data_IF_458573382401
#
_entry.id   IF_458573382401
#
_cell.length_a   1.000
_cell.length_b   1.000
_cell.length_c   1.000
_cell.angle_alpha   90.00
_cell.angle_beta   90.00
_cell.angle_gamma   90.00
#
_symmetry.space_group_name_H-M   'P 1'
#
loop_
_entity.id
_entity.type
_entity.pdbx_description
1 polymer ?
#
# COMPACT_ATOMS: atom_id res chain seq x y z
N UNK A 1 16.13 -27.25 -17.45
CA UNK A 1 15.18 -27.84 -17.52
C UNK A 1 14.74 -26.71 -16.15
N UNK A 2 14.12 -25.47 -16.55
CA UNK A 2 13.76 -24.52 -15.20
C UNK A 2 12.80 -23.53 -16.58
N UNK A 3 11.46 -24.17 -15.94
CA UNK A 3 10.06 -23.19 -17.14
C UNK A 3 8.87 -23.13 -16.19
N UNK A 4 8.70 -24.04 -15.14
CA UNK A 4 7.45 -24.07 -14.78
C UNK A 4 7.29 -23.14 -13.04
N UNK A 5 8.44 -22.72 -12.52
CA UNK A 5 8.29 -22.58 -11.27
C UNK A 5 7.76 -20.64 -11.07
N UNK A 6 8.10 -20.21 -12.30
CA UNK A 6 7.80 -18.78 -12.63
C UNK A 6 6.06 -18.12 -12.97
N UNK A 7 5.39 -19.10 -13.37
CA UNK A 7 3.75 -18.80 -13.82
C UNK A 7 2.86 -19.19 -12.84
N UNK A 8 2.93 -19.76 -11.74
CA UNK A 8 2.50 -19.33 -10.17
C UNK A 8 1.87 -18.15 -9.36
N UNK A 9 2.96 -17.25 -9.90
CA UNK A 9 3.23 -15.68 -9.27
C UNK A 9 2.26 -14.52 -9.17
N UNK A 10 1.52 -15.29 -10.28
CA UNK A 10 0.91 -13.79 -11.39
C UNK A 10 -0.18 -13.92 -11.62
N UNK A 11 -0.90 -14.59 -10.98
CA UNK A 11 -2.37 -14.84 -10.92
C UNK A 11 -3.47 -13.90 -10.00
N UNK A 12 -3.05 -13.01 -9.43
CA UNK A 12 -3.49 -11.90 -8.75
C UNK A 12 -3.27 -10.70 -8.61
N UNK A 13 -2.09 -10.41 -9.12
CA UNK A 13 -2.25 -8.97 -9.25
C UNK A 13 -2.94 -7.98 -9.95
N UNK A 14 -3.77 -8.53 -10.95
CA UNK A 14 -4.67 -7.74 -12.24
C UNK A 14 -6.14 -7.09 -10.81
N UNK A 15 -6.22 -6.21 -11.02
CA UNK A 15 -7.32 -5.58 -10.57
C UNK A 15 -8.20 -5.71 -11.26
N UNK A 16 -9.40 -6.19 -11.98
CA UNK A 16 -10.01 -5.32 -13.16
C UNK A 16 -10.18 -4.21 -13.60
N UNK A 17 -10.09 -3.42 -14.40
CA UNK A 17 -10.22 -1.93 -15.12
C UNK A 17 -11.61 -1.17 -14.56
N UNK A 18 -12.57 -2.10 -14.19
CA UNK A 18 -14.32 -2.01 -13.93
C UNK A 18 -13.98 -1.64 -12.23
N UNK A 19 -13.40 -2.48 -11.74
CA UNK A 19 -13.36 -2.36 -10.21
C UNK A 19 -12.00 -0.75 -10.21
N UNK A 20 -11.05 -0.56 -10.41
CA UNK A 20 -10.58 0.49 -10.52
C UNK A 20 -11.51 1.73 -10.50
N UNK A 21 -12.23 1.92 -11.69
CA UNK A 21 -12.85 2.63 -12.20
C UNK A 21 -13.96 3.31 -10.84
N UNK A 22 -14.55 1.89 -10.74
CA UNK A 22 -15.85 2.00 -9.61
C UNK A 22 -14.91 2.89 -7.84
N UNK A 23 -13.66 1.83 -7.73
CA UNK A 23 -12.59 2.89 -7.06
C UNK A 23 -12.63 4.18 -7.11
N UNK A 24 -12.39 4.88 -8.24
CA UNK A 24 -11.66 5.67 -8.22
C UNK A 24 -13.08 6.72 -8.57
N UNK A 25 -14.54 6.29 -8.73
CA UNK A 25 -15.59 7.10 -8.66
C UNK A 25 -15.99 7.38 -7.57
N UNK A 26 -16.22 6.40 -6.84
CA UNK A 26 -16.26 6.02 -4.84
C UNK A 26 -15.50 7.31 -4.13
N UNK A 27 -14.29 7.63 -4.49
CA UNK A 27 -13.42 7.86 -3.77
C UNK A 27 -12.87 9.76 -4.21
N UNK A 28 -13.93 10.66 -3.80
CA UNK A 28 -13.30 12.06 -4.36
C UNK A 28 -11.73 12.67 -3.45
N UNK A 29 -11.49 13.59 -4.42
CA UNK A 29 -9.71 13.83 -4.22
C UNK A 29 -9.72 14.49 -2.93
N UNK A 30 -10.33 15.47 -2.97
CA UNK A 30 -10.44 16.48 -1.62
C UNK A 30 -10.87 15.76 -0.31
N UNK A 31 -11.75 15.20 -0.53
CA UNK A 31 -12.53 14.28 1.06
C UNK A 31 -11.05 13.11 1.27
N UNK A 32 -10.64 12.46 0.31
CA UNK A 32 -8.92 11.66 0.30
C UNK A 32 -8.37 12.69 1.13
N UNK A 33 -7.47 13.37 0.22
CA UNK A 33 -6.69 14.57 0.49
C UNK A 33 -6.53 14.67 1.97
N UNK A 34 -7.89 15.09 2.09
CA UNK A 34 -8.30 16.62 3.35
C UNK A 34 -8.29 15.39 4.42
N UNK A 35 -8.10 14.30 4.70
CA UNK A 35 -8.02 13.08 5.56
C UNK A 35 -6.84 13.11 6.23
N UNK A 36 -5.92 13.66 5.08
CA UNK A 36 -4.18 13.35 5.43
C UNK A 36 -3.38 14.77 6.58
N UNK A 37 -4.15 15.84 5.49
CA UNK A 37 -3.80 16.62 6.07
C UNK A 37 -5.02 18.21 5.61
N UNK A 38 -5.22 19.77 6.64
CA UNK A 38 -6.02 20.44 6.05
C UNK A 38 -5.82 21.14 5.17
N UNK A 39 -6.76 20.95 3.80
CA UNK A 39 -6.99 21.90 2.57
C UNK A 39 -7.52 23.49 2.72
N UNK A 40 -6.99 24.29 2.10
CA UNK A 40 -7.66 25.69 2.30
C UNK A 40 -7.89 25.85 0.98
N UNK A 41 -9.42 26.45 0.94
CA UNK A 41 -9.91 26.66 -0.10
C UNK A 41 -9.70 27.73 -1.00
N UNK A 42 -9.05 27.59 -2.35
CA UNK A 42 -9.04 28.77 -2.92
C UNK A 42 -9.13 28.91 -4.69
N UNK A 43 -10.55 29.65 -4.55
CA UNK A 43 -11.32 29.50 -5.68
C UNK A 43 -12.51 28.32 -5.83
N UNK A 44 -12.22 27.66 -7.30
CA UNK A 44 -12.86 26.49 -7.11
C UNK A 44 -12.20 25.34 -6.79
N UNK A 45 -10.92 25.50 -6.29
CA UNK A 45 -10.18 24.75 -5.63
C UNK A 45 -9.75 24.83 -4.68
N UNK A 46 -8.84 23.60 -4.10
CA UNK A 46 -7.98 23.70 -2.78
C UNK A 46 -6.49 24.05 -2.65
N UNK A 47 -6.08 24.21 -1.93
CA UNK A 47 -4.32 24.31 -1.60
C UNK A 47 -4.38 23.93 -0.60
N UNK A 48 -2.85 23.60 -0.60
CA UNK A 48 -1.73 23.35 0.91
C UNK A 48 -0.23 23.77 0.65
N UNK A 49 0.26 23.91 1.55
CA UNK A 49 1.89 23.39 1.40
C UNK A 49 1.98 21.77 0.89
N UNK A 50 2.79 21.58 0.09
CA UNK A 50 3.15 20.10 -0.34
C UNK A 50 3.75 19.72 0.75
N UNK A 51 3.29 18.39 0.68
CA UNK A 51 3.82 17.56 1.60
C UNK A 51 5.19 16.46 0.61
N UNK A 52 5.32 16.77 -0.14
CA UNK A 52 6.26 16.04 -1.33
C UNK A 52 8.01 16.51 -1.36
N UNK A 53 7.82 17.91 -0.87
CA UNK A 53 8.74 18.85 -0.78
C UNK A 53 8.59 19.78 -0.11
N UNK A 54 9.96 20.30 0.55
CA UNK A 54 10.16 21.72 1.43
C UNK A 54 9.58 22.91 1.22
N UNK A 55 8.44 23.30 1.17
CA UNK A 55 8.54 25.03 0.78
C UNK A 55 7.49 25.43 1.99
N UNK A 56 7.98 27.18 1.79
CA UNK A 56 7.33 28.03 2.40
C UNK A 56 5.67 28.89 2.05
N UNK A 57 5.47 28.29 0.36
CA UNK A 57 4.36 29.14 -0.08
C UNK A 57 3.49 27.96 -0.46
N UNK A 58 2.01 27.92 -0.37
CA UNK A 58 1.51 26.83 -0.70
C UNK A 58 1.41 26.62 -2.60
N UNK A 59 2.26 25.68 -2.81
CA UNK A 59 2.29 25.04 -4.23
C UNK A 59 1.32 24.12 -4.48
N UNK A 60 1.07 23.22 -3.46
CA UNK A 60 -0.36 22.10 -3.67
C UNK A 60 -1.47 22.52 -4.10
N UNK A 61 -1.95 22.15 -5.49
CA UNK A 61 -3.31 22.12 -5.44
C UNK A 61 -4.24 21.06 -5.72
N UNK A 62 -5.71 21.33 -5.00
CA UNK A 62 -6.41 20.24 -5.51
C UNK A 62 -7.35 20.87 -6.64
N UNK A 63 -8.04 20.25 -7.51
CA UNK A 63 -9.14 20.46 -8.63
C UNK A 63 -10.29 19.30 -8.04
N UNK A 64 -11.50 19.81 -7.32
CA UNK A 64 -12.90 19.17 -7.31
C UNK A 64 -13.42 18.57 -8.59
N UNK A 65 -13.33 19.75 -9.60
CA UNK A 65 -13.96 19.30 -10.55
C UNK A 65 -12.84 17.92 -11.65
N UNK A 66 -11.78 18.09 -11.51
CA UNK A 66 -10.94 17.41 -12.45
C UNK A 66 -10.53 16.01 -11.65
N UNK A 67 -10.42 15.73 -10.60
CA UNK A 67 -10.50 14.60 -9.61
C UNK A 67 -8.95 14.74 -9.61
N UNK A 68 -8.11 15.43 -9.80
CA UNK A 68 -6.67 15.51 -9.23
C UNK A 68 -6.09 16.52 -8.47
N UNK A 69 -5.03 16.34 -8.26
CA UNK A 69 -3.99 17.10 -7.51
C UNK A 69 -2.09 17.59 -8.72
N UNK A 70 -2.38 18.66 -8.09
CA UNK A 70 -0.73 19.02 -8.69
C UNK A 70 -0.23 20.18 -8.09
N UNK A 71 1.02 19.84 -7.69
CA UNK A 71 1.78 21.14 -7.22
C UNK A 71 3.09 21.53 -7.90
N UNK A 72 2.70 22.63 -7.73
CA UNK A 72 3.73 24.04 -9.25
C UNK A 72 4.73 24.28 -8.85
N UNK A 73 4.96 24.02 -7.51
CA UNK A 73 6.55 23.82 -6.92
C UNK A 73 7.61 22.83 -7.08
N UNK A 74 6.87 21.55 -7.45
CA UNK A 74 7.99 20.33 -8.02
C UNK A 74 7.08 19.70 -9.12
N UNK A 75 5.92 19.68 -9.40
CA UNK A 75 5.49 19.18 -10.53
C UNK A 75 4.72 17.78 -10.28
N UNK A 76 4.88 17.29 -8.56
CA UNK A 76 4.11 15.96 -8.74
C UNK A 76 2.60 16.39 -8.33
N UNK A 77 1.68 15.29 -9.42
CA UNK A 77 0.24 15.96 -9.58
C UNK A 77 -0.14 14.35 -10.00
N UNK A 78 -1.68 14.08 -9.85
CA UNK A 78 -2.51 13.16 -10.87
C UNK A 78 -3.50 12.42 -9.72
N UNK A 79 -3.92 11.57 -10.10
CA UNK A 79 -4.87 10.90 -9.35
C UNK A 79 -5.27 10.97 -8.09
N UNK A 80 -5.95 10.37 -7.14
CA UNK A 80 -6.75 9.86 -5.99
C UNK A 80 -5.37 8.89 -5.87
N UNK A 81 -5.27 7.92 -6.52
CA UNK A 81 -4.41 6.91 -6.63
C UNK A 81 -3.08 7.34 -7.00
N UNK A 82 -2.80 8.39 -7.36
CA UNK A 82 -0.95 8.84 -7.35
C UNK A 82 -0.84 9.30 -6.21
N UNK A 83 -1.46 9.80 -5.68
CA UNK A 83 -1.71 10.67 -4.42
C UNK A 83 -1.05 9.97 -3.35
N UNK A 84 -1.94 8.97 -3.08
CA UNK A 84 -1.73 7.72 -1.49
C UNK A 84 -0.45 7.06 -2.46
N UNK A 85 -0.29 6.64 -3.50
CA UNK A 85 0.95 6.22 -4.02
C UNK A 85 2.17 6.95 -3.57
N UNK A 86 2.32 8.11 -3.58
CA UNK A 86 2.80 8.86 -3.35
C UNK A 86 3.33 9.26 -1.88
N UNK A 87 2.26 9.56 -1.13
CA UNK A 87 1.91 9.44 0.24
C UNK A 87 2.22 8.84 1.23
N UNK A 88 2.44 7.31 0.71
CA UNK A 88 2.36 6.08 1.51
C UNK A 88 3.54 5.31 1.12
N UNK A 89 3.83 5.71 0.14
CA UNK A 89 4.72 4.68 -0.35
C UNK A 89 4.61 3.64 -0.74
N UNK A 90 3.15 4.24 -1.60
CA UNK A 90 2.68 2.37 -1.91
C UNK A 90 3.06 2.08 -3.21
N UNK A 91 2.68 0.53 -3.88
CA UNK A 91 2.97 0.34 -5.37
C UNK A 91 1.05 0.82 -5.92
N UNK A 92 1.14 0.64 -6.69
CA UNK A 92 -0.78 0.57 -7.27
C UNK A 92 -1.72 -0.17 -7.09
N UNK A 93 -1.32 -1.43 -6.98
CA UNK A 93 -2.55 -2.82 -6.58
C UNK A 93 -2.68 -2.52 -4.79
N UNK A 94 -1.54 -1.66 -4.08
CA UNK A 94 -1.43 -1.51 -2.91
C UNK A 94 -2.54 -0.68 -2.56
N UNK A 95 -2.22 0.46 -3.38
CA UNK A 95 -2.80 2.38 -3.31
C UNK A 95 -4.35 1.69 -3.57
N UNK A 96 -4.51 0.99 -4.66
CA UNK A 96 -5.85 0.56 -5.14
C UNK A 96 -6.95 -0.17 -3.74
N UNK A 97 -5.84 -1.15 -3.38
CA UNK A 97 -7.03 -1.37 -1.91
C UNK A 97 -7.57 -1.34 -1.01
N UNK A 98 -6.37 -0.29 -0.90
CA UNK A 98 -6.53 0.99 0.58
C UNK A 98 -7.75 1.27 0.07
N UNK A 99 -8.19 2.00 -1.44
CA UNK A 99 -8.75 3.12 -1.51
C UNK A 99 -10.63 2.27 -1.67
N UNK A 100 -10.23 0.88 -1.79
CA UNK A 100 -11.37 0.28 -1.89
C UNK A 100 -11.36 -0.19 -0.71
N UNK A 101 -10.95 -0.50 0.17
CA UNK A 101 -11.53 -0.66 1.66
C UNK A 101 -12.02 0.65 2.06
N UNK A 102 -11.36 1.69 2.05
CA UNK A 102 -12.08 3.16 2.47
C UNK A 102 -13.32 2.82 2.34
N UNK A 103 -14.17 2.59 0.71
CA UNK A 103 -15.34 2.92 0.12
C UNK A 103 -15.81 1.15 0.26
N UNK A 104 -15.56 0.62 0.58
CA UNK A 104 -16.19 -0.84 0.86
C UNK A 104 -16.05 -1.69 -0.72
N UNK A 105 -15.39 -1.48 -1.24
CA UNK A 105 -15.36 -2.07 -2.88
C UNK A 105 -14.48 -3.03 -2.34
N UNK A 106 -14.95 -4.54 -2.32
CA UNK A 106 -14.06 -5.72 -2.67
C UNK A 106 -13.54 -5.93 -3.43
N UNK A 107 -12.23 -6.47 -3.79
CA UNK A 107 -11.34 -6.77 -4.50
C UNK A 107 -10.90 -7.74 -3.72
N UNK A 108 -10.99 -9.02 -4.81
CA UNK A 108 -10.85 -10.32 -4.76
C UNK A 108 -9.29 -10.78 -4.02
N UNK A 109 -9.53 -11.46 -2.83
CA UNK A 109 -7.80 -11.35 -2.37
C UNK A 109 -7.82 -12.89 -2.49
N UNK A 110 -5.97 -12.92 -3.22
CA UNK A 110 -5.35 -14.19 -3.15
C UNK A 110 -5.17 -14.22 -2.02
N UNK A 111 -5.03 -14.88 -1.13
CA UNK A 111 -5.02 -14.88 0.14
C UNK A 111 -3.76 -15.32 0.11
N UNK A 112 -2.45 -14.53 0.55
CA UNK A 112 -1.44 -14.65 0.95
C UNK A 112 -1.18 -15.73 2.43
N UNK A 113 -1.77 -16.61 2.37
CA UNK A 113 -1.56 -17.56 3.41
C UNK A 113 -0.25 -17.19 4.84
N UNK A 114 -0.91 -16.94 5.45
CA UNK A 114 0.23 -17.05 6.66
C UNK A 114 1.39 -18.30 7.12
N UNK A 115 2.14 -18.57 5.99
CA UNK A 115 3.02 -19.07 5.82
C UNK A 115 4.64 -18.84 6.19
N UNK A 116 4.50 -17.51 6.10
CA UNK A 116 6.30 -16.65 6.07
C UNK A 116 6.55 -17.21 7.74
N UNK A 117 5.34 -17.05 8.81
CA UNK A 117 5.42 -17.07 10.37
C UNK A 117 6.17 -18.00 10.52
N UNK A 118 5.63 -19.38 9.60
CA UNK A 118 5.47 -20.98 10.03
C UNK A 118 6.88 -21.25 9.86
N UNK A 119 7.16 -20.84 8.80
CA UNK A 119 8.60 -21.02 7.91
C UNK A 119 9.69 -20.31 8.57
N UNK A 120 9.44 -19.17 9.53
CA UNK A 120 10.56 -18.91 10.47
C UNK A 120 11.05 -19.52 11.63
N UNK A 121 9.75 -19.78 11.99
CA UNK A 121 9.76 -20.63 13.44
C UNK A 121 10.59 -21.95 13.33
N UNK A 122 10.06 -22.82 11.98
CA UNK A 122 10.20 -24.25 11.66
C UNK A 122 11.57 -23.62 11.34
N UNK A 123 12.45 -22.66 11.48
CA UNK A 123 13.52 -22.70 10.80
C UNK A 123 14.76 -22.53 11.96
N UNK A 124 14.08 -21.71 13.10
CA UNK A 124 15.03 -21.62 14.13
C UNK A 124 14.88 -22.87 15.16
N UNK A 125 14.34 -23.81 15.01
CA UNK A 125 14.04 -25.43 16.06
C UNK A 125 14.84 -26.35 15.19
N UNK A 126 15.49 -26.37 14.14
CA UNK A 126 16.41 -27.06 13.75
C UNK A 126 18.14 -26.97 14.27
N UNK A 127 18.06 -25.68 14.54
CA UNK A 127 19.93 -25.33 15.41
C UNK A 127 20.11 -26.00 16.50
N UNK A 128 19.03 -25.99 17.06
CA UNK A 128 19.40 -26.19 19.13
C UNK A 128 19.12 -27.79 19.26
N UNK A 129 19.53 -28.57 18.83
CA UNK A 129 19.81 -30.10 19.57
C UNK A 129 21.55 -30.66 19.27
N UNK A 130 22.04 -30.12 19.69
CA UNK A 130 23.56 -30.62 20.17
C UNK A 130 24.05 -30.54 21.83
N UNK A 131 23.22 -30.45 22.68
CA UNK A 131 22.96 -30.66 24.29
C UNK A 131 22.21 -31.16 25.30
N UNK A 132 22.07 -32.69 24.83
CA UNK A 132 21.98 -33.49 26.58
C UNK A 132 22.24 -34.64 26.52
N UNK A 133 22.76 -35.12 27.49
CA UNK A 133 22.85 -36.69 28.03
C UNK A 133 23.37 -37.69 27.62
N UNK A 134 24.21 -38.63 28.92
CA UNK A 134 24.06 -39.42 29.47
C UNK A 134 24.81 -39.20 30.71
N UNK A 135 24.17 -39.04 31.64
CA UNK A 135 23.36 -40.26 33.00
C UNK A 135 24.30 -40.74 33.55
N UNK A 136 24.32 -40.96 34.94
CA UNK A 136 24.68 -41.10 35.99
C UNK A 136 24.57 -42.28 36.46
N UNK A 137 25.73 -42.92 36.80
CA UNK A 137 25.74 -43.26 38.42
C UNK A 137 25.78 -45.14 38.36
N UNK A 138 26.70 -45.18 39.51
CA UNK A 138 26.08 -46.43 40.61
C UNK A 138 26.28 -48.29 39.88
N UNK A 139 27.72 -48.22 40.63
CA UNK A 139 27.12 -49.48 41.78
C UNK A 139 28.76 -50.21 42.00
N UNK A 140 28.57 -50.35 43.17
CA UNK A 140 29.58 -51.51 43.80
C UNK A 140 31.20 -51.31 43.96
#
# INVERSE_FOLDING_TARGET
MASESKRAKNKSRVIPSETIEQIAAANDVVEVISSYFPLKRAGANFKALCPFHQEKTPSFHVSPQRQTFHCFGCGVGGSVFRFVMEYEHLDFPSAARKLAARVGIPIAEERVAADEDRQHEARRTRIGSSVLRQTVGTHF
#
